data_IF_669948635290
#
_entry.id   IF_669948635290
#
_cell.length_a   1.000
_cell.length_b   1.000
_cell.length_c   1.000
_cell.angle_alpha   90.00
_cell.angle_beta   90.00
_cell.angle_gamma   90.00
#
_symmetry.space_group_name_H-M   'P 1'
#
loop_
_entity.id
_entity.type
_entity.pdbx_description
1 polymer ?
#
# COMPACT_ATOMS: atom_id res chain seq x y z
N UNK A 1 23.60 -1.51 29.88
CA UNK A 1 22.50 -1.30 28.87
C UNK A 1 21.72 0.19 29.84
N UNK A 2 21.71 0.72 31.25
CA UNK A 2 21.56 2.19 31.62
C UNK A 2 21.32 3.41 31.15
N UNK A 3 22.84 3.21 30.25
CA UNK A 3 23.41 5.06 30.35
C UNK A 3 22.58 5.30 28.34
N UNK A 4 21.70 4.52 28.27
CA UNK A 4 21.08 5.01 26.59
C UNK A 4 19.58 5.91 27.22
N UNK A 5 19.17 5.24 28.27
CA UNK A 5 17.89 5.59 28.47
C UNK A 5 18.15 7.27 29.05
N UNK A 6 19.26 7.60 29.74
CA UNK A 6 19.08 8.97 30.45
C UNK A 6 19.15 10.02 29.27
N UNK A 7 19.49 9.66 28.19
CA UNK A 7 19.54 10.48 27.21
C UNK A 7 18.02 10.68 26.25
N UNK A 8 17.41 10.02 27.13
CA UNK A 8 16.40 9.76 25.90
C UNK A 8 14.77 9.91 26.54
N UNK A 9 15.09 9.81 28.00
CA UNK A 9 14.11 10.09 28.64
C UNK A 9 13.54 11.66 28.54
N UNK A 10 14.53 12.13 28.98
CA UNK A 10 14.26 14.19 28.92
C UNK A 10 12.95 14.10 27.26
N UNK A 11 13.31 13.48 26.62
CA UNK A 11 12.55 13.85 25.09
C UNK A 11 11.71 13.20 24.78
N UNK A 12 11.39 11.85 25.39
CA UNK A 12 9.98 11.38 25.80
C UNK A 12 9.13 11.64 26.44
N UNK A 13 9.43 11.85 27.39
CA UNK A 13 9.03 12.43 28.72
C UNK A 13 7.99 14.15 28.60
N UNK A 14 8.74 14.81 27.50
CA UNK A 14 8.94 16.23 26.96
C UNK A 14 7.66 16.05 26.05
N UNK A 15 7.43 14.92 24.74
CA UNK A 15 6.37 14.48 23.90
C UNK A 15 5.21 14.26 24.78
N UNK A 16 5.74 13.34 25.72
CA UNK A 16 4.35 13.01 26.58
C UNK A 16 3.38 13.73 27.48
N UNK A 17 4.02 14.80 27.73
CA UNK A 17 3.84 15.98 28.57
C UNK A 17 2.90 16.70 27.66
N UNK A 18 3.59 17.20 26.69
CA UNK A 18 3.37 17.80 25.60
C UNK A 18 1.77 17.73 24.74
N UNK A 19 2.18 16.26 24.78
CA UNK A 19 0.50 15.83 23.85
C UNK A 19 -0.47 15.46 25.20
N UNK A 20 -0.11 15.57 26.25
CA UNK A 20 -1.29 15.49 27.34
C UNK A 20 -1.94 16.82 27.41
N UNK A 21 -1.23 17.59 27.67
CA UNK A 21 -1.89 18.93 27.89
C UNK A 21 -2.35 19.68 26.54
N UNK A 22 -2.17 19.09 24.98
CA UNK A 22 -2.66 19.75 24.15
C UNK A 22 -4.02 19.35 23.49
N UNK A 23 -5.34 19.51 23.81
CA UNK A 23 -6.51 19.64 23.35
C UNK A 23 -6.46 20.32 21.71
N UNK A 24 -4.79 20.39 20.91
CA UNK A 24 -4.88 21.39 19.97
C UNK A 24 -3.52 20.70 19.36
N UNK A 25 -3.69 19.96 18.50
CA UNK A 25 -2.63 19.45 17.51
C UNK A 25 -2.18 20.63 16.52
N UNK A 26 -0.87 21.89 17.19
CA UNK A 26 -0.46 22.88 16.15
C UNK A 26 0.67 22.04 16.12
N UNK A 27 0.88 21.49 14.77
CA UNK A 27 2.05 21.45 13.98
C UNK A 27 1.94 23.00 13.32
N UNK A 28 3.61 23.48 14.22
CA UNK A 28 3.93 24.88 13.19
C UNK A 28 4.07 24.40 11.93
N UNK A 29 3.14 25.44 10.92
CA UNK A 29 3.30 25.23 9.71
C UNK A 29 5.25 25.18 9.13
N UNK A 30 6.19 24.87 10.28
CA UNK A 30 7.41 25.72 10.05
C UNK A 30 9.22 24.47 10.13
N UNK A 31 8.39 23.86 11.24
CA UNK A 31 9.67 22.50 11.30
C UNK A 31 9.58 21.62 10.12
N UNK A 32 8.96 21.31 9.26
CA UNK A 32 9.25 20.56 7.66
C UNK A 32 9.53 21.22 6.83
N UNK A 33 9.56 22.63 6.75
CA UNK A 33 10.17 23.54 5.97
C UNK A 33 11.47 23.48 6.00
N UNK A 34 11.85 23.92 7.75
CA UNK A 34 12.89 24.14 7.61
C UNK A 34 14.10 22.73 7.23
N UNK A 35 13.57 21.39 7.07
CA UNK A 35 14.30 20.52 6.83
C UNK A 35 14.04 20.12 5.43
N UNK A 36 13.53 21.23 4.42
CA UNK A 36 13.89 21.10 3.16
C UNK A 36 15.43 21.81 2.89
N UNK A 37 15.47 23.35 3.24
CA UNK A 37 16.99 23.79 2.78
C UNK A 37 17.98 22.89 3.05
N UNK A 38 18.55 22.50 4.42
CA UNK A 38 19.71 21.97 4.61
C UNK A 38 20.08 20.84 3.39
N UNK A 39 18.95 19.88 2.80
CA UNK A 39 18.91 19.17 1.76
C UNK A 39 19.48 19.54 0.75
N UNK A 40 19.54 20.49 0.21
CA UNK A 40 19.84 21.58 -1.12
C UNK A 40 21.29 21.81 -1.04
N UNK A 41 21.32 22.41 0.60
CA UNK A 41 22.75 22.30 0.63
C UNK A 41 23.91 21.84 0.94
N UNK A 42 23.77 20.60 1.47
CA UNK A 42 24.43 19.43 1.40
C UNK A 42 24.52 18.62 -0.06
N UNK A 43 23.35 18.72 -0.99
CA UNK A 43 23.81 18.28 -2.27
C UNK A 43 24.70 19.45 -3.02
N UNK A 44 24.79 20.67 -2.65
CA UNK A 44 25.91 21.55 -3.29
C UNK A 44 27.77 21.63 -2.48
N UNK A 45 27.30 20.54 -1.49
CA UNK A 45 28.99 20.09 -1.05
C UNK A 45 29.45 19.24 -1.64
N UNK A 46 30.47 19.43 -1.94
CA UNK A 46 31.76 18.36 -2.78
C UNK A 46 32.29 17.29 -1.95
N UNK A 47 31.93 17.08 -0.57
CA UNK A 47 32.72 16.44 0.20
C UNK A 47 31.81 15.04 0.00
N UNK A 48 30.55 15.47 -0.01
CA UNK A 48 29.26 14.12 0.21
C UNK A 48 30.12 12.88 -0.59
N UNK A 49 29.30 11.53 0.60
CA UNK A 49 29.72 10.34 -0.40
C UNK A 49 28.64 10.20 -1.54
N UNK A 50 28.79 9.18 -3.03
CA UNK A 50 28.04 9.18 -3.65
C UNK A 50 26.99 8.52 -3.63
N UNK A 51 26.53 7.62 -2.56
CA UNK A 51 25.41 7.02 -2.18
C UNK A 51 24.30 7.86 -1.37
N UNK A 52 25.07 8.85 -0.67
CA UNK A 52 23.96 9.78 0.12
C UNK A 52 23.95 11.07 -0.79
N UNK A 53 24.51 11.31 -1.77
CA UNK A 53 24.38 12.22 -3.15
C UNK A 53 22.75 11.30 -3.61
N UNK A 54 22.68 9.73 -3.85
CA UNK A 54 21.50 9.65 -4.60
C UNK A 54 20.32 9.46 -3.60
N UNK A 55 20.72 9.29 -1.89
CA UNK A 55 19.86 9.24 -1.32
C UNK A 55 19.08 10.81 -1.53
N UNK A 56 19.30 11.83 -1.27
CA UNK A 56 19.43 13.31 -1.41
C UNK A 56 18.66 13.25 -2.56
N UNK A 57 19.02 13.16 -3.61
CA UNK A 57 18.42 13.36 -5.02
C UNK A 57 16.70 12.52 -5.23
N UNK A 58 17.08 11.26 -4.28
CA UNK A 58 15.50 10.61 -4.18
C UNK A 58 14.48 11.60 -3.75
N UNK A 59 14.86 11.97 -2.15
CA UNK A 59 14.56 12.28 -1.53
C UNK A 59 14.01 13.83 -1.89
N UNK A 60 14.70 14.27 -2.59
CA UNK A 60 13.99 16.11 -2.91
C UNK A 60 13.14 15.63 -4.09
N UNK A 61 13.08 14.26 -5.42
CA UNK A 61 12.02 14.01 -6.43
C UNK A 61 11.09 13.98 -5.87
N UNK A 62 11.05 12.70 -4.46
CA UNK A 62 9.52 12.84 -3.36
C UNK A 62 9.11 13.10 -2.78
N UNK A 63 9.59 14.64 -2.47
CA UNK A 63 9.61 15.18 -1.01
C UNK A 63 7.98 15.54 -0.89
N UNK A 64 6.96 16.13 -2.26
CA UNK A 64 5.67 16.21 -2.33
C UNK A 64 4.76 14.82 -1.25
N UNK A 65 5.66 13.80 -1.78
CA UNK A 65 4.43 12.62 -1.90
C UNK A 65 5.19 11.70 -0.25
N UNK A 66 6.47 12.11 0.01
CA UNK A 66 6.56 11.96 1.65
C UNK A 66 6.03 13.44 2.33
N UNK A 67 5.72 14.12 2.21
CA UNK A 67 5.06 15.13 3.01
C UNK A 67 3.65 14.57 3.19
N UNK A 68 2.82 14.15 1.83
CA UNK A 68 1.32 14.08 1.96
C UNK A 68 0.85 13.86 3.59
N UNK A 69 1.57 12.95 4.00
CA UNK A 69 1.06 12.47 5.58
C UNK A 69 1.13 13.64 6.68
N UNK A 70 1.46 14.83 6.33
CA UNK A 70 1.25 16.27 7.34
C UNK A 70 0.14 16.94 7.24
N UNK A 71 -0.31 16.34 5.50
CA UNK A 71 -1.60 17.01 5.65
C UNK A 71 -2.77 16.03 5.84
N UNK A 72 -2.15 14.73 5.59
CA UNK A 72 -3.27 13.82 5.89
C UNK A 72 -2.86 12.87 6.92
N UNK A 73 -3.30 13.46 8.43
CA UNK A 73 -3.08 12.58 9.45
C UNK A 73 -3.64 10.62 9.72
N UNK A 74 -4.57 10.58 9.03
CA UNK A 74 -4.93 9.20 9.00
C UNK A 74 -3.73 8.52 8.25
N UNK A 75 -2.98 8.78 7.27
CA UNK A 75 -1.93 8.17 6.76
C UNK A 75 -0.88 7.79 7.68
N UNK A 76 -0.07 6.56 7.23
CA UNK A 76 1.03 6.37 8.44
C UNK A 76 1.48 6.31 7.77
N UNK A 77 2.64 7.02 8.82
CA UNK A 77 4.46 7.37 8.26
C UNK A 77 4.89 6.52 7.86
N UNK A 78 4.57 4.89 8.12
CA UNK A 78 5.33 3.93 7.14
C UNK A 78 4.46 3.30 6.23
N UNK A 79 5.67 2.66 5.57
CA UNK A 79 4.78 1.64 3.93
C UNK A 79 4.53 0.26 4.41
N UNK A 80 4.12 -0.10 6.02
CA UNK A 80 4.02 -1.73 6.22
C UNK A 80 3.43 -2.29 5.39
N UNK A 81 2.00 -1.58 4.97
CA UNK A 81 0.98 -1.92 4.47
C UNK A 81 1.12 -2.27 3.48
N UNK A 82 1.95 -1.23 2.46
CA UNK A 82 1.73 -2.00 0.81
C UNK A 82 3.03 -2.94 1.09
N UNK A 83 4.14 -3.02 1.79
CA UNK A 83 5.07 -4.00 1.78
C UNK A 83 4.11 -5.25 1.81
N UNK A 84 3.70 -5.22 3.00
CA UNK A 84 2.98 -6.42 3.57
C UNK A 84 1.86 -6.83 2.21
N UNK A 85 1.17 -6.10 1.65
CA UNK A 85 0.55 -6.25 0.45
C UNK A 85 1.33 -7.08 -0.53
N UNK A 86 2.66 -6.73 -1.11
CA UNK A 86 3.09 -6.96 -1.81
C UNK A 86 4.16 -8.38 -1.99
N UNK A 87 4.46 -8.78 -0.36
CA UNK A 87 4.61 -9.64 0.22
C UNK A 87 4.29 -11.36 -0.17
N UNK A 88 3.24 -10.81 -0.79
CA UNK A 88 2.43 -12.26 -1.40
C UNK A 88 2.85 -12.77 -2.58
N UNK A 89 2.94 -11.75 -3.29
CA UNK A 89 3.47 -11.55 -4.74
C UNK A 89 5.13 -12.05 -5.32
N UNK A 90 5.65 -11.51 -4.01
CA UNK A 90 7.07 -11.77 -3.82
C UNK A 90 7.67 -13.10 -3.58
N UNK A 91 7.15 -13.84 -2.78
CA UNK A 91 7.09 -14.64 -1.86
C UNK A 91 6.62 -16.19 -3.15
N UNK A 92 5.63 -15.80 -3.61
CA UNK A 92 5.01 -16.46 -5.04
C UNK A 92 5.61 -17.03 -5.80
N UNK A 93 6.67 -16.01 -6.38
CA UNK A 93 7.42 -15.87 -7.57
C UNK A 93 7.94 -17.29 -7.24
N UNK A 94 9.18 -17.83 -6.39
CA UNK A 94 9.64 -19.23 -5.92
C UNK A 94 8.66 -20.42 -6.38
N UNK A 95 7.33 -20.37 -6.48
CA UNK A 95 6.09 -21.73 -6.49
C UNK A 95 5.77 -21.73 -8.42
N UNK A 96 5.82 -20.31 -8.89
CA UNK A 96 5.72 -20.23 -10.12
C UNK A 96 6.52 -20.11 -11.12
N UNK A 97 7.83 -19.81 -10.69
CA UNK A 97 9.09 -19.43 -11.16
C UNK A 97 9.39 -18.50 -12.10
N UNK A 98 8.39 -17.44 -11.44
CA UNK A 98 8.73 -16.35 -12.31
C UNK A 98 7.74 -16.04 -13.93
N UNK A 99 7.90 -14.78 -14.17
CA UNK A 99 7.47 -14.88 -15.82
C UNK A 99 8.23 -15.12 -16.74
N UNK A 100 8.13 -16.01 -17.90
CA UNK A 100 9.70 -16.41 -19.12
C UNK A 100 9.18 -15.35 -20.04
N UNK A 101 8.02 -14.19 -20.11
CA UNK A 101 8.28 -12.85 -21.17
C UNK A 101 8.08 -11.58 -20.52
N UNK A 102 8.04 -10.55 -20.76
CA UNK A 102 7.70 -9.38 -20.21
C UNK A 102 6.16 -9.19 -20.64
N UNK A 103 5.37 -9.77 -21.54
CA UNK A 103 3.83 -9.75 -21.64
C UNK A 103 3.57 -10.52 -20.21
N UNK A 104 3.95 -11.73 -20.22
CA UNK A 104 3.45 -12.70 -18.78
C UNK A 104 3.84 -11.82 -17.55
N UNK A 105 4.83 -11.53 -17.34
CA UNK A 105 5.39 -10.31 -16.33
C UNK A 105 4.14 -9.13 -16.32
N UNK A 106 3.58 -8.37 -17.04
CA UNK A 106 2.73 -7.59 -17.01
C UNK A 106 1.58 -8.33 -16.96
N UNK A 107 0.55 -8.92 -17.10
CA UNK A 107 -0.55 -9.57 -16.95
C UNK A 107 -0.50 -10.28 -15.27
N UNK A 108 0.86 -10.96 -14.96
CA UNK A 108 0.87 -11.58 -13.50
C UNK A 108 0.85 -10.08 -12.40
N UNK A 109 1.49 -8.70 -12.73
CA UNK A 109 1.35 -7.38 -12.48
C UNK A 109 -0.35 -6.66 -12.54
N UNK A 110 -0.59 -7.24 -13.39
CA UNK A 110 -2.13 -6.85 -13.44
C UNK A 110 -3.56 -7.56 -12.25
N UNK A 111 -2.95 -9.42 -12.79
CA UNK A 111 -3.93 -10.17 -11.71
C UNK A 111 -3.31 -10.39 -10.61
N UNK A 112 -2.69 -9.79 -10.25
CA UNK A 112 -1.88 -9.10 -8.55
C UNK A 112 -2.64 -8.09 -8.11
N UNK A 113 -2.49 -7.34 -8.92
CA UNK A 113 -3.20 -5.99 -8.79
C UNK A 113 -4.47 -6.56 -8.19
N UNK A 114 -5.86 -6.94 -9.28
CA UNK A 114 -7.51 -7.44 -9.58
C UNK A 114 -7.42 -8.07 -7.95
N UNK A 115 -6.72 -9.11 -8.00
CA UNK A 115 -6.92 -9.97 -6.55
C UNK A 115 -6.11 -9.48 -5.26
N UNK A 116 -6.06 -8.59 -5.25
CA UNK A 116 -5.15 -7.67 -3.91
C UNK A 116 -6.38 -6.62 -4.19
N UNK A 117 -6.97 -6.07 -4.38
CA UNK A 117 -8.29 -5.63 -4.85
C UNK A 117 -9.29 -5.65 -4.27
N UNK A 118 -9.65 -6.92 -4.89
CA UNK A 118 -10.60 -7.83 -4.19
C UNK A 118 -10.69 -8.71 -2.52
N UNK A 119 -9.18 -8.95 -2.77
CA UNK A 119 -9.12 -9.15 -0.98
C UNK A 119 -9.04 -8.05 0.14
N UNK A 120 -8.96 -6.63 -0.07
CA UNK A 120 -8.93 -5.68 0.48
C UNK A 120 -10.74 -5.19 0.17
N UNK A 121 -11.50 -5.11 -0.33
CA UNK A 121 -12.70 -5.29 -0.59
C UNK A 121 -13.66 -6.70 0.46
N UNK A 122 -12.95 -7.47 0.79
CA UNK A 122 -13.23 -8.81 1.51
C UNK A 122 -13.97 -9.72 0.65
N UNK A 123 -13.96 -9.39 -0.85
CA UNK A 123 -14.46 -10.22 -1.42
C UNK A 123 -13.27 -11.74 -1.93
N UNK A 124 -14.37 -12.58 -2.68
CA UNK A 124 -13.24 -14.09 -2.62
C UNK A 124 -13.05 -13.73 -4.10
N UNK A 125 -11.43 -13.87 -4.10
CA UNK A 125 -11.18 -13.92 -5.57
C UNK A 125 -11.26 -15.16 -6.39
N UNK A 126 -11.62 -16.31 -6.24
CA UNK A 126 -12.25 -17.28 -6.77
C UNK A 126 -13.97 -17.25 -7.55
N UNK A 127 -14.46 -17.19 -6.13
CA UNK A 127 -16.14 -16.33 -7.01
C UNK A 127 -16.10 -15.35 -7.59
N UNK A 128 -15.38 -13.97 -7.63
CA UNK A 128 -15.13 -12.88 -8.46
C UNK A 128 -14.57 -13.94 -9.54
N UNK A 129 -13.69 -14.09 -10.02
CA UNK A 129 -13.41 -14.84 -11.65
C UNK A 129 -14.03 -15.65 -11.76
N UNK A 130 -15.04 -16.38 -11.25
CA UNK A 130 -15.65 -17.54 -11.68
C UNK A 130 -16.60 -16.64 -12.41
N UNK A 131 -17.53 -15.83 -11.66
CA UNK A 131 -18.69 -14.62 -12.37
C UNK A 131 -18.31 -14.13 -13.33
N UNK A 132 -16.95 -13.45 -13.22
CA UNK A 132 -16.27 -13.46 -14.50
C UNK A 132 -16.15 -13.81 -15.86
N UNK A 133 -15.66 -14.93 -15.38
CA UNK A 133 -15.60 -16.61 -16.86
C UNK A 133 -16.90 -16.69 -17.43
N UNK A 134 -18.03 -16.73 -16.27
CA UNK A 134 -19.30 -17.28 -16.67
C UNK A 134 -19.93 -16.66 -17.37
N UNK A 135 -19.82 -15.02 -17.12
CA UNK A 135 -20.50 -13.50 -18.06
C UNK A 135 -19.47 -13.65 -19.58
N UNK A 136 -18.25 -14.17 -19.48
CA UNK A 136 -17.67 -14.12 -20.81
C UNK A 136 -18.47 -15.22 -21.53
N UNK A 137 -18.45 -16.37 -21.01
CA UNK A 137 -19.42 -17.71 -21.40
C UNK A 137 -20.46 -17.65 -21.99
N UNK A 138 -21.13 -16.65 -21.10
CA UNK A 138 -22.42 -16.34 -21.66
C UNK A 138 -22.66 -15.51 -22.99
N UNK A 139 -21.53 -14.77 -23.28
CA UNK A 139 -21.29 -14.36 -24.53
C UNK A 139 -19.99 -14.42 -25.55
N UNK A 140 -20.15 -15.78 -25.33
CA UNK A 140 -19.47 -16.87 -26.52
C UNK A 140 -18.09 -16.46 -26.66
N UNK A 141 -17.81 -16.82 -25.63
CA UNK A 141 -16.15 -17.05 -24.98
C UNK A 141 -16.11 -14.97 -24.92
N UNK A 142 -16.58 -13.93 -25.19
CA UNK A 142 -16.21 -12.59 -25.83
C UNK A 142 -16.34 -11.57 -23.72
N UNK A 143 -15.29 -10.91 -23.46
CA UNK A 143 -15.92 -10.24 -22.49
C UNK A 143 -16.73 -9.42 -22.46
N UNK A 144 -17.05 -8.63 -21.14
CA UNK A 144 -18.26 -7.97 -21.52
C UNK A 144 -17.93 -6.36 -21.28
N UNK A 145 -18.68 -5.53 -22.40
CA UNK A 145 -18.62 -4.38 -22.40
C UNK A 145 -18.21 -3.49 -21.67
N UNK A 146 -18.96 -3.43 -20.51
CA UNK A 146 -18.91 -3.01 -19.44
C UNK A 146 -18.85 -4.05 -17.77
N UNK A 147 -17.95 -3.98 -17.08
CA UNK A 147 -17.41 -4.07 -16.13
C UNK A 147 -18.32 -4.06 -14.80
N UNK A 148 -18.68 -2.89 -14.72
CA UNK A 148 -19.48 -1.81 -13.27
C UNK A 148 -19.89 -2.50 -12.65
N UNK A 149 -20.35 -3.59 -12.62
CA UNK A 149 -21.56 -4.01 -11.55
C UNK A 149 -20.76 -5.03 -11.46
N UNK A 150 -19.45 -5.21 -11.43
CA UNK A 150 -18.59 -6.73 -11.26
C UNK A 150 -17.37 -5.89 -10.54
N UNK A 151 -17.31 -4.04 -9.94
CA UNK A 151 -16.28 -3.57 -9.85
C UNK A 151 -17.13 -2.95 -8.30
N UNK A 152 -15.92 -3.58 -7.10
CA UNK A 152 -16.37 -4.03 -5.49
C UNK A 152 -17.45 -2.45 -5.70
N UNK A 153 -17.01 -1.50 -5.68
CA UNK A 153 -17.35 -0.03 -4.73
C UNK A 153 -18.62 0.15 -5.39
N UNK A 154 -18.69 0.20 -7.02
CA UNK A 154 -20.31 -0.81 -7.48
C UNK A 154 -21.12 -1.23 -6.92
N UNK A 155 -20.81 -2.53 -6.53
CA UNK A 155 -21.28 -3.78 -5.55
C UNK A 155 -22.04 -3.36 -4.90
N UNK A 156 -23.60 -3.63 -4.65
CA UNK A 156 -24.58 -3.40 -2.92
C UNK A 156 -24.27 -4.49 -2.37
N UNK A 157 -24.40 -4.14 -0.82
CA UNK A 157 -23.81 -5.23 0.33
C UNK A 157 -24.15 -6.31 0.42
N UNK A 158 -25.62 -6.86 -0.37
CA UNK A 158 -26.12 -8.32 -0.27
C UNK A 158 -24.96 -9.08 -1.58
N UNK A 159 -24.62 -8.24 -2.70
CA UNK A 159 -23.66 -8.75 -3.40
C UNK A 159 -22.38 -9.41 -3.05
N UNK A 160 -21.87 -8.21 -2.00
CA UNK A 160 -20.86 -8.35 -1.75
C UNK A 160 -20.89 -9.46 -0.65
N UNK A 161 -21.61 -9.50 0.14
CA UNK A 161 -22.15 -10.63 1.32
C UNK A 161 -22.02 -12.00 0.54
N UNK A 162 -22.71 -12.42 -0.50
CA UNK A 162 -22.18 -13.53 -1.54
C UNK A 162 -20.97 -13.82 -2.04
N UNK A 163 -20.60 -12.44 -2.51
CA UNK A 163 -19.01 -12.40 -3.34
C UNK A 163 -18.25 -13.11 -2.51
N UNK A 164 -18.35 -12.70 -0.91
CA UNK A 164 -17.45 -13.19 -0.06
C UNK A 164 -17.00 -14.54 0.43
N UNK A 165 -18.35 -15.39 -0.23
CA UNK A 165 -18.26 -16.74 0.29
C UNK A 165 -17.68 -17.65 -0.69
N UNK A 166 -16.95 -18.63 -0.44
CA UNK A 166 -16.22 -19.20 -1.40
C UNK A 166 -17.64 -20.10 -2.95
N UNK A 167 -16.98 -20.40 -3.88
CA UNK A 167 -18.11 -20.90 -4.36
C UNK A 167 -19.27 -22.82 -4.12
N UNK A 168 -20.36 -22.43 -4.75
CA UNK A 168 -21.37 -23.65 -3.31
C UNK A 168 -20.28 -24.68 -3.79
N UNK A 169 -19.85 -25.49 -4.43
CA UNK A 169 -19.29 -26.45 -5.33
C UNK A 169 -18.04 -26.96 -3.83
N UNK A 170 -16.80 -25.46 -3.65
CA UNK A 170 -16.49 -25.85 -2.06
C UNK A 170 -16.83 -25.91 -1.23
N UNK A 171 -18.29 -25.46 -0.70
CA UNK A 171 -18.98 -25.32 0.51
C UNK A 171 -19.32 -26.79 0.92
N UNK A 172 -19.24 -27.60 0.06
CA UNK A 172 -19.84 -29.41 0.10
C UNK A 172 -19.21 -29.77 0.57
N UNK A 173 -17.66 -29.57 0.89
CA UNK A 173 -16.81 -30.45 1.28
C UNK A 173 -16.24 -30.10 2.19
N UNK A 174 -16.35 -28.60 3.03
CA UNK A 174 -15.82 -28.86 4.49
C UNK A 174 -16.71 -29.37 4.87
N UNK A 175 -16.45 -31.06 5.95
CA UNK A 175 -16.80 -31.88 7.02
C UNK A 175 -15.61 -31.82 7.83
#
# INVERSE_FOLDING_TARGET
MEQMLYWLTPVYDGISLHNCAAQHWHADETGWKEMAEPRELELKDHQILPSAKKILKSLSNHWQGLMILVDHPHIPMDNNAAERGLRGSVLGRKNYYGSGSVWSAELAAVMFTILKTLKLWDINPHTWILAYLQECAMRGGSPPELIDHLLPWNMNSSLRQLMAKPPKFEQQHTL
#
